data_IF_842591501529
#
_entry.id   IF_842591501529
#
_cell.length_a   1.000
_cell.length_b   1.000
_cell.length_c   1.000
_cell.angle_alpha   90.00
_cell.angle_beta   90.00
_cell.angle_gamma   90.00
#
_symmetry.space_group_name_H-M   'P 1'
#
loop_
_entity.id
_entity.type
_entity.pdbx_description
1 polymer ?
#
# COMPACT_ATOMS: atom_id res chain seq x y z
N UNK A 1 43.39 11.27 -6.76
CA UNK A 1 43.37 10.25 -5.90
C UNK A 1 41.73 10.52 -5.61
N UNK A 2 41.63 8.85 -6.37
CA UNK A 2 39.88 9.26 -6.14
C UNK A 2 39.84 8.24 -4.48
N UNK A 3 38.79 8.63 -3.94
CA UNK A 3 38.20 7.89 -2.84
C UNK A 3 37.18 7.12 -3.02
N UNK A 4 37.51 5.93 -2.66
CA UNK A 4 36.16 5.03 -2.95
C UNK A 4 35.24 5.55 -2.18
N UNK A 5 34.08 5.93 -2.38
CA UNK A 5 32.95 6.29 -1.33
C UNK A 5 32.54 4.35 -1.45
N UNK A 6 32.19 3.95 -0.36
CA UNK A 6 31.65 2.57 -0.03
C UNK A 6 30.09 2.63 0.12
N UNK A 7 29.35 2.09 -1.49
CA UNK A 7 28.69 1.69 -1.25
C UNK A 7 27.44 0.87 -0.29
N UNK A 8 26.68 1.96 0.12
CA UNK A 8 25.92 0.63 1.42
C UNK A 8 24.33 1.04 0.82
N UNK A 9 24.20 -0.55 -0.06
CA UNK A 9 22.83 -0.52 -0.96
C UNK A 9 21.92 0.09 -0.64
N UNK A 10 21.96 1.79 -0.90
CA UNK A 10 20.74 2.36 -0.58
C UNK A 10 19.42 2.04 -1.48
N UNK A 11 18.85 1.23 -0.81
CA UNK A 11 17.48 1.21 -1.87
C UNK A 11 16.85 2.35 -1.73
N UNK A 12 17.10 2.99 -2.33
CA UNK A 12 16.04 3.99 -2.50
C UNK A 12 14.40 3.62 -3.10
N UNK A 13 13.98 3.36 -2.03
CA UNK A 13 12.23 2.95 -1.78
C UNK A 13 11.83 4.37 -3.11
N UNK A 14 11.15 3.83 -4.13
CA UNK A 14 10.29 4.26 -5.24
C UNK A 14 9.60 4.58 -4.72
N UNK A 15 8.83 5.75 -5.10
CA UNK A 15 7.89 6.06 -4.52
C UNK A 15 6.33 5.16 -5.08
N UNK A 16 6.73 4.85 -6.16
CA UNK A 16 5.46 4.12 -6.92
C UNK A 16 5.42 2.57 -5.64
N UNK A 17 6.52 2.31 -4.77
CA UNK A 17 6.32 0.84 -3.94
C UNK A 17 5.81 0.93 -2.81
N UNK A 18 5.14 2.79 -2.84
CA UNK A 18 4.46 2.82 -1.45
C UNK A 18 3.03 3.15 -1.59
N UNK A 19 3.06 3.73 -3.37
CA UNK A 19 1.23 3.95 -3.78
C UNK A 19 0.48 2.93 -2.96
N UNK A 20 -0.78 3.65 -1.86
CA UNK A 20 -2.21 3.10 -1.55
C UNK A 20 -2.52 2.36 -2.43
N UNK A 21 -3.28 2.93 -3.61
CA UNK A 21 -4.31 1.74 -4.39
C UNK A 21 -3.42 0.79 -4.94
N UNK A 22 -2.06 0.72 -5.73
CA UNK A 22 -1.14 -0.60 -5.67
C UNK A 22 -1.22 -1.01 -4.51
N UNK A 23 -1.15 -1.01 -3.35
CA UNK A 23 -1.04 -1.93 -2.33
C UNK A 23 -2.75 -2.53 -2.38
N UNK A 24 -3.43 -1.45 -1.82
CA UNK A 24 -5.27 -2.53 -1.88
C UNK A 24 -5.31 -3.53 -3.16
N UNK A 25 -5.23 -2.79 -4.25
CA UNK A 25 -5.39 -4.78 -5.40
C UNK A 25 -4.21 -4.95 -4.89
N UNK A 26 -3.29 -5.07 -5.30
CA UNK A 26 -2.56 -6.57 -4.32
C UNK A 26 -2.53 -7.25 -3.89
N UNK A 27 -3.40 -6.86 -2.59
CA UNK A 27 -3.85 -7.13 -1.48
C UNK A 27 -5.31 -8.21 -1.62
N UNK A 28 -5.81 -7.86 -2.55
CA UNK A 28 -6.77 -7.99 -3.14
C UNK A 28 -7.13 -9.49 -4.05
N UNK A 29 -5.90 -9.11 -4.85
CA UNK A 29 -5.02 -10.12 -5.94
C UNK A 29 -4.82 -11.49 -4.96
N UNK A 30 -3.88 -11.04 -4.16
CA UNK A 30 -3.32 -12.06 -3.20
C UNK A 30 -4.72 -12.91 -2.36
N UNK A 31 -5.56 -12.04 -2.29
CA UNK A 31 -6.98 -13.05 -1.39
C UNK A 31 -7.53 -13.78 -2.76
N UNK A 32 -7.74 -13.30 -3.74
CA UNK A 32 -8.39 -14.41 -4.70
C UNK A 32 -6.84 -15.59 -4.68
N UNK A 33 -5.96 -15.35 -4.71
CA UNK A 33 -4.75 -16.91 -5.60
C UNK A 33 -4.70 -17.71 -3.79
N UNK A 34 -5.09 -16.87 -3.00
CA UNK A 34 -5.43 -17.59 -1.69
C UNK A 34 -6.41 -18.36 -1.57
N UNK A 35 -7.57 -18.71 -2.60
CA UNK A 35 -8.33 -19.31 -2.58
C UNK A 35 -9.76 -19.52 -1.46
N UNK A 36 -9.61 -17.94 -1.38
CA UNK A 36 -10.40 -17.52 -0.42
C UNK A 36 -11.91 -17.63 -0.74
N UNK A 37 -12.84 -17.62 -0.02
CA UNK A 37 -14.50 -17.68 -0.67
C UNK A 37 -14.87 -16.32 -1.32
N UNK A 38 -15.50 -16.63 -2.43
CA UNK A 38 -15.79 -14.82 -3.05
C UNK A 38 -16.48 -14.16 -2.19
N UNK A 39 -17.73 -14.60 -0.99
CA UNK A 39 -18.13 -13.79 -0.63
C UNK A 39 -16.83 -13.14 0.58
N UNK A 40 -15.73 -13.49 0.98
CA UNK A 40 -14.67 -13.32 1.59
C UNK A 40 -13.99 -11.81 0.52
N UNK A 41 -13.56 -12.17 -0.20
CA UNK A 41 -13.07 -11.55 -1.59
C UNK A 41 -14.03 -10.17 -1.57
N UNK A 42 -15.33 -10.18 -1.34
CA UNK A 42 -16.42 -9.09 -2.40
C UNK A 42 -16.16 -8.27 -0.56
N UNK A 43 -16.28 -8.79 0.23
CA UNK A 43 -15.84 -7.96 1.44
C UNK A 43 -14.77 -7.26 2.27
N UNK A 44 -13.96 -7.97 1.42
CA UNK A 44 -12.46 -6.63 1.46
C UNK A 44 -12.64 -6.12 0.45
N UNK A 45 -13.12 -6.05 -0.52
CA UNK A 45 -13.50 -5.07 -1.55
C UNK A 45 -14.29 -4.28 -1.05
N UNK A 46 -15.21 -4.32 -0.44
CA UNK A 46 -16.21 -3.41 0.11
C UNK A 46 -15.77 -2.41 0.91
N UNK A 47 -14.68 -2.99 2.01
CA UNK A 47 -14.02 -2.43 3.22
C UNK A 47 -13.10 -1.60 2.45
N UNK A 48 -12.35 -2.04 1.83
CA UNK A 48 -11.37 -1.66 1.02
C UNK A 48 -11.35 0.07 0.24
N UNK A 49 -12.60 -0.07 -0.38
CA UNK A 49 -13.23 0.84 -1.03
C UNK A 49 -13.52 2.35 0.00
N UNK A 50 -13.95 1.89 0.86
CA UNK A 50 -14.28 2.73 2.29
C UNK A 50 -13.01 3.44 2.73
N UNK A 51 -12.28 2.88 2.48
CA UNK A 51 -10.79 3.03 3.41
C UNK A 51 -10.00 3.72 2.63
N UNK A 52 -10.18 3.71 0.68
CA UNK A 52 -10.19 4.48 -0.23
C UNK A 52 -10.55 5.83 -0.18
N UNK A 53 -11.82 5.69 -0.15
CA UNK A 53 -12.38 7.12 -0.07
C UNK A 53 -12.46 7.96 0.92
N UNK A 54 -11.92 7.44 1.90
CA UNK A 54 -11.07 8.47 3.47
C UNK A 54 -10.25 9.08 3.32
N UNK A 55 -8.90 8.01 2.04
CA UNK A 55 -7.68 7.98 1.98
C UNK A 55 -7.50 9.21 0.99
N UNK A 56 -8.37 9.35 0.11
CA UNK A 56 -8.89 10.09 -0.83
C UNK A 56 -9.36 11.50 -0.38
N UNK A 57 -9.70 11.76 0.79
CA UNK A 57 -10.42 12.87 1.26
C UNK A 57 -9.59 13.69 2.20
N UNK A 58 -8.52 12.47 2.47
CA UNK A 58 -7.33 13.18 3.48
C UNK A 58 -6.29 13.65 2.98
N UNK A 59 -6.31 13.81 1.14
CA UNK A 59 -5.01 13.55 -0.02
C UNK A 59 -3.97 12.42 0.83
N UNK A 60 -4.80 11.47 1.33
CA UNK A 60 -3.41 10.46 1.49
C UNK A 60 -3.21 9.01 -0.08
N UNK A 61 -1.76 9.29 -0.24
CA UNK A 61 -1.90 8.81 -1.38
C UNK A 61 -0.61 7.59 -0.96
N UNK A 62 0.23 7.77 -0.50
CA UNK A 62 1.06 6.87 -0.51
C UNK A 62 0.78 6.25 1.35
N UNK A 63 1.00 4.74 1.54
CA UNK A 63 1.22 4.30 2.60
C UNK A 63 2.04 4.70 3.64
N UNK A 64 2.76 5.63 3.65
CA UNK A 64 3.81 5.80 4.61
C UNK A 64 2.93 6.88 5.14
N UNK A 65 2.16 7.71 4.75
CA UNK A 65 1.50 8.86 5.17
C UNK A 65 0.26 8.67 6.21
N UNK A 66 -0.16 7.25 6.46
CA UNK A 66 -1.18 6.71 7.28
C UNK A 66 -0.50 6.61 8.52
N UNK A 67 -1.08 7.35 9.47
CA UNK A 67 -0.82 7.69 10.76
C UNK A 67 -1.79 7.08 11.67
N UNK A 68 -1.53 6.50 13.64
CA UNK A 68 -2.10 6.30 13.98
C UNK A 68 -3.97 7.36 14.13
N UNK A 69 -3.48 8.19 14.24
CA UNK A 69 -4.96 9.49 13.92
C UNK A 69 -5.76 8.91 12.39
N UNK A 70 -5.31 8.66 11.53
CA UNK A 70 -5.99 8.20 10.24
C UNK A 70 -6.60 6.71 10.24
N UNK A 71 -6.19 6.12 11.29
CA UNK A 71 -6.90 4.75 11.60
C UNK A 71 -7.76 4.53 12.63
N UNK A 72 -7.94 5.51 13.64
CA UNK A 72 -8.81 5.80 15.01
C UNK A 72 -10.16 6.68 14.22
#
# INVERSE_FOLDING_TARGET
>A
MAAIVRDQGTITKYAQETHLLTWLEAFLIDRKAQNMSTGTVIFYRQKLRKFAALCESLAITQITDITPTTLR
#
